data_IF_342585581583
#
_entry.id   IF_342585581583
#
_cell.length_a   1.000
_cell.length_b   1.000
_cell.length_c   1.000
_cell.angle_alpha   90.00
_cell.angle_beta   90.00
_cell.angle_gamma   90.00
#
_symmetry.space_group_name_H-M   'P 1'
#
loop_
_entity.id
_entity.type
_entity.pdbx_description
1 polymer ?
#
# COMPACT_ATOMS: atom_id res chain seq x y z
N UNK A 1 -25.35 50.74 -36.56
CA UNK A 1 -25.99 49.39 -36.69
C UNK A 1 -26.08 48.54 -35.60
N UNK A 2 -26.70 48.88 -34.91
CA UNK A 2 -27.27 47.57 -33.89
C UNK A 2 -27.06 46.17 -33.84
N UNK A 3 -25.86 45.79 -33.23
CA UNK A 3 -25.86 44.10 -33.69
C UNK A 3 -26.52 43.34 -32.83
N UNK A 4 -27.51 42.85 -33.11
CA UNK A 4 -28.36 41.64 -32.21
C UNK A 4 -27.96 40.86 -31.80
N UNK A 5 -27.74 40.44 -30.38
CA UNK A 5 -27.14 39.34 -30.40
C UNK A 5 -27.83 38.16 -29.86
N UNK A 6 -27.47 37.48 -31.01
CA UNK A 6 -27.66 36.15 -30.56
C UNK A 6 -28.17 34.78 -29.68
N UNK A 7 -28.82 34.92 -28.64
CA UNK A 7 -28.89 34.37 -27.49
C UNK A 7 -28.93 32.37 -28.32
N UNK A 8 -28.59 31.91 -26.60
CA UNK A 8 -29.31 30.11 -26.82
C UNK A 8 -30.69 30.06 -26.85
N UNK A 9 -31.63 28.92 -27.67
CA UNK A 9 -32.82 28.62 -27.03
C UNK A 9 -33.13 27.74 -25.88
N UNK A 10 -34.17 27.92 -25.36
CA UNK A 10 -34.22 27.00 -24.50
C UNK A 10 -34.09 26.02 -24.92
N UNK A 11 -34.59 24.68 -26.13
CA UNK A 11 -34.45 23.52 -26.34
C UNK A 11 -32.98 23.05 -26.38
N UNK A 12 -32.03 23.85 -26.75
CA UNK A 12 -30.57 23.90 -26.93
C UNK A 12 -30.13 23.47 -25.16
N UNK A 13 -30.43 24.83 -24.47
CA UNK A 13 -29.99 24.44 -23.05
C UNK A 13 -30.49 23.17 -22.36
N UNK A 14 -31.96 23.09 -22.88
CA UNK A 14 -32.38 21.07 -22.02
C UNK A 14 -31.20 20.44 -23.10
N UNK A 15 -31.55 20.33 -24.26
CA UNK A 15 -30.27 19.74 -24.56
C UNK A 15 -29.30 19.07 -23.89
N UNK A 16 -28.45 20.41 -24.07
CA UNK A 16 -27.18 20.29 -23.61
C UNK A 16 -27.01 19.87 -21.87
N UNK A 17 -27.85 20.43 -20.74
CA UNK A 17 -27.94 19.75 -19.55
C UNK A 17 -28.39 18.44 -19.29
N UNK A 18 -29.08 17.94 -20.40
CA UNK A 18 -29.23 16.19 -20.60
C UNK A 18 -28.18 15.69 -20.82
N UNK A 19 -27.66 16.39 -21.80
CA UNK A 19 -26.25 15.23 -22.22
C UNK A 19 -25.24 15.63 -20.75
N UNK A 20 -25.22 16.68 -20.35
CA UNK A 20 -23.90 16.92 -18.90
C UNK A 20 -24.51 15.75 -17.66
N UNK A 21 -26.03 15.73 -17.23
CA UNK A 21 -26.38 14.80 -16.61
C UNK A 21 -26.25 13.53 -17.20
N UNK A 22 -26.03 12.97 -17.70
CA UNK A 22 -25.95 11.71 -18.83
C UNK A 22 -24.47 11.26 -18.09
N UNK A 23 -23.75 12.15 -18.91
CA UNK A 23 -21.98 12.51 -18.23
C UNK A 23 -21.75 12.33 -16.70
N UNK A 24 -22.36 12.69 -16.40
CA UNK A 24 -22.11 13.02 -14.55
C UNK A 24 -22.25 11.69 -14.12
N UNK A 25 -23.77 10.96 -14.41
CA UNK A 25 -23.84 10.41 -13.80
C UNK A 25 -23.00 8.55 -14.08
N UNK A 26 -22.53 8.38 -15.23
CA UNK A 26 -21.76 7.79 -15.84
C UNK A 26 -20.46 7.92 -14.64
N UNK A 27 -19.60 9.34 -14.86
CA UNK A 27 -18.76 9.76 -14.18
C UNK A 27 -18.54 9.38 -13.33
N UNK A 28 -19.49 9.53 -12.36
CA UNK A 28 -19.12 9.25 -10.54
C UNK A 28 -19.18 7.94 -10.29
N UNK A 29 -19.72 6.58 -11.08
CA UNK A 29 -19.92 5.30 -10.66
C UNK A 29 -18.35 5.32 -10.90
N UNK A 30 -17.62 5.37 -11.89
CA UNK A 30 -16.15 5.41 -12.36
C UNK A 30 -14.97 6.10 -11.44
N UNK A 31 -15.59 6.90 -11.05
CA UNK A 31 -14.80 7.51 -9.99
C UNK A 31 -14.69 6.91 -8.61
N UNK A 32 -16.06 6.60 -8.42
CA UNK A 32 -15.88 5.66 -7.20
C UNK A 32 -15.55 4.32 -7.42
N UNK A 33 -14.93 3.55 -7.78
CA UNK A 33 -14.62 2.62 -8.41
C UNK A 33 -12.74 2.85 -8.40
N UNK A 34 -12.29 4.13 -8.97
CA UNK A 34 -11.00 4.48 -9.24
C UNK A 34 -10.60 4.81 -7.24
N UNK A 35 -11.80 5.39 -6.74
CA UNK A 35 -10.87 6.32 -5.51
C UNK A 35 -10.74 4.63 -4.79
N UNK A 36 -11.89 3.73 -4.17
CA UNK A 36 -11.81 2.43 -4.18
C UNK A 36 -10.44 1.73 -4.48
N UNK A 37 -9.75 1.55 -5.73
CA UNK A 37 -8.64 1.05 -6.08
C UNK A 37 -7.24 2.08 -5.65
N UNK A 38 -7.45 2.97 -5.98
CA UNK A 38 -6.63 3.95 -5.42
C UNK A 38 -6.16 4.02 -3.83
N UNK A 39 -6.95 3.77 -3.20
CA UNK A 39 -6.91 2.90 -1.64
C UNK A 39 -6.41 2.06 -1.16
N UNK A 40 -6.53 1.07 -1.96
CA UNK A 40 -6.12 -0.36 -2.05
C UNK A 40 -4.42 0.06 -2.44
N UNK A 41 -3.97 0.48 -3.87
CA UNK A 41 -3.11 1.12 -4.30
C UNK A 41 -1.98 1.66 -3.10
N UNK A 42 -2.47 2.64 -2.09
CA UNK A 42 -1.61 3.29 -1.70
C UNK A 42 -1.35 2.51 -0.68
N UNK A 43 -1.66 1.87 0.23
CA UNK A 43 -1.90 0.63 1.52
C UNK A 43 -0.64 0.20 1.05
N UNK A 44 -0.71 -0.41 0.14
CA UNK A 44 0.44 -1.30 -0.79
C UNK A 44 1.69 -0.50 -0.85
N UNK A 45 1.74 0.57 -1.20
CA UNK A 45 2.59 1.63 -1.10
C UNK A 45 3.29 2.10 0.15
N UNK A 46 2.65 2.50 1.19
CA UNK A 46 2.70 2.77 2.20
C UNK A 46 3.67 1.39 3.02
N UNK A 47 2.97 0.06 2.69
CA UNK A 47 3.59 -0.98 3.03
C UNK A 47 4.91 -1.29 2.69
N UNK A 48 4.94 -0.66 1.30
CA UNK A 48 6.66 -1.43 0.32
C UNK A 48 7.45 0.48 1.06
N UNK A 49 7.50 0.69 0.97
CA UNK A 49 7.51 1.86 2.07
C UNK A 49 8.29 2.08 3.60
N UNK A 50 7.16 0.72 4.06
CA UNK A 50 7.54 0.62 5.88
C UNK A 50 8.37 -0.98 5.53
N UNK A 51 8.39 -1.68 4.32
CA UNK A 51 9.76 -2.55 4.14
C UNK A 51 11.04 -2.01 3.65
N UNK A 52 10.72 -0.91 2.84
CA UNK A 52 11.87 -0.52 2.58
C UNK A 52 12.89 0.32 3.84
N UNK A 53 11.97 0.70 4.85
CA UNK A 53 12.59 1.34 5.73
C UNK A 53 13.39 0.23 6.79
N UNK A 54 12.15 -0.96 6.56
CA UNK A 54 12.96 -1.86 7.40
C UNK A 54 14.30 -2.52 6.77
N UNK A 55 14.15 -2.49 5.92
CA UNK A 55 15.54 -2.91 4.88
C UNK A 55 16.62 -2.18 5.11
N UNK A 56 16.23 -0.55 5.06
CA UNK A 56 17.25 0.46 5.14
C UNK A 56 18.04 0.13 6.76
N UNK A 57 16.76 0.01 7.63
CA UNK A 57 17.14 -0.51 9.32
C UNK A 57 18.87 -1.48 9.26
N UNK A 58 18.61 -2.39 8.82
CA UNK A 58 18.90 -3.88 8.64
C UNK A 58 20.27 -3.39 8.07
N UNK A 59 20.23 -2.89 6.95
CA UNK A 59 21.75 -2.19 6.05
C UNK A 59 22.24 -1.44 6.84
N UNK A 60 21.82 -0.84 7.54
CA UNK A 60 22.35 0.66 8.69
C UNK A 60 22.98 -0.03 9.79
N UNK A 61 22.54 -1.54 10.37
CA UNK A 61 22.66 -2.18 11.79
C UNK A 61 22.50 -1.27 12.66
N UNK A 62 21.31 -0.62 12.54
CA UNK A 62 20.66 -0.20 13.20
C UNK A 62 19.99 -0.60 14.64
N UNK A 63 20.80 -0.70 15.84
CA UNK A 63 20.78 -1.45 17.29
C UNK A 63 19.47 -0.10 18.06
N UNK A 64 18.13 -0.87 18.57
CA UNK A 64 17.55 0.38 19.36
C UNK A 64 18.30 0.74 20.45
N UNK A 65 18.15 1.78 21.54
CA UNK A 65 18.61 2.56 22.50
C UNK A 65 19.16 1.43 23.65
N UNK A 66 18.28 0.33 23.68
CA UNK A 66 18.10 -0.52 24.70
C UNK A 66 17.51 -1.92 24.39
N UNK A 67 17.53 -3.22 25.49
CA UNK A 67 17.15 -4.41 25.38
C UNK A 67 18.10 -5.39 24.28
N UNK A 68 18.99 -4.50 23.44
CA UNK A 68 19.32 -5.59 22.35
C UNK A 68 20.96 -5.38 22.54
N UNK A 69 21.29 -6.48 23.33
CA UNK A 69 22.52 -6.76 24.03
C UNK A 69 23.61 -7.74 22.93
N UNK A 70 22.73 -8.26 22.18
CA UNK A 70 23.30 -9.86 21.56
C UNK A 70 23.67 -8.53 20.52
N UNK A 71 23.98 -9.28 19.33
CA UNK A 71 24.48 -9.55 18.00
C UNK A 71 23.45 -8.61 17.01
N UNK A 72 22.68 -7.65 16.66
CA UNK A 72 21.78 -7.83 15.47
C UNK A 72 21.72 -8.55 14.45
N UNK A 73 20.92 -9.24 14.34
CA UNK A 73 20.71 -10.73 13.02
C UNK A 73 19.54 -9.85 12.13
N UNK A 74 18.82 -8.55 12.11
CA UNK A 74 18.38 -7.91 11.05
C UNK A 74 17.03 -7.12 11.88
N UNK A 75 16.11 -6.21 11.14
CA UNK A 75 14.77 -5.99 11.28
C UNK A 75 14.17 -6.62 10.45
N UNK A 76 12.98 -6.91 11.32
CA UNK A 76 11.46 -7.33 10.53
C UNK A 76 10.59 -6.65 10.33
N UNK A 77 9.58 -7.17 9.41
CA UNK A 77 8.20 -5.94 9.67
C UNK A 77 7.06 -7.34 9.85
N UNK A 78 6.90 -7.40 11.06
CA UNK A 78 5.27 -8.23 11.44
C UNK A 78 3.63 -7.88 11.53
N UNK A 79 3.24 -8.83 11.00
CA UNK A 79 1.77 -8.67 11.13
C UNK A 79 1.52 -8.76 12.62
N UNK A 80 0.91 -8.22 12.89
CA UNK A 80 0.29 -8.40 14.96
C UNK A 80 -1.05 -9.00 14.10
N UNK A 81 -1.67 -8.67 12.84
CA UNK A 81 -2.89 -9.31 12.76
C UNK A 81 -3.19 -8.90 11.15
N UNK A 82 -4.12 -9.08 10.38
CA UNK A 82 -4.35 -8.61 9.24
C UNK A 82 -4.36 -7.38 8.58
N UNK A 83 -4.59 -6.40 9.70
CA UNK A 83 -4.29 -5.24 9.21
C UNK A 83 -3.34 -4.08 9.79
N UNK A 84 -3.07 -4.48 11.03
CA UNK A 84 -2.00 -4.01 11.82
C UNK A 84 -0.43 -4.73 11.67
N UNK A 85 0.41 -4.32 12.03
CA UNK A 85 1.94 -4.27 11.72
C UNK A 85 3.37 -3.52 12.35
N UNK A 86 4.11 -4.11 12.84
CA UNK A 86 5.43 -3.43 13.56
C UNK A 86 6.44 -3.81 13.01
N UNK A 87 7.24 -2.80 13.17
CA UNK A 87 8.79 -2.92 12.98
C UNK A 87 9.94 -3.56 13.63
N UNK A 88 10.44 -4.69 13.92
CA UNK A 88 10.87 -4.76 15.10
C UNK A 88 12.54 -5.49 14.62
N UNK A 89 13.08 -4.93 15.65
CA UNK A 89 14.93 -5.19 15.71
C UNK A 89 14.88 -7.23 16.26
N UNK A 90 15.86 -7.75 15.33
CA UNK A 90 15.97 -8.96 16.08
C UNK A 90 17.71 -9.29 16.62
N UNK A 91 17.92 -9.33 17.54
CA UNK A 91 19.10 -9.31 18.17
C UNK A 91 18.93 -10.56 19.47
N UNK A 92 18.67 -11.42 19.08
CA UNK A 92 18.32 -12.94 20.05
C UNK A 92 17.33 -12.63 20.47
N UNK A 93 16.50 -11.14 21.06
CA UNK A 93 14.85 -11.13 21.70
C UNK A 93 14.75 -10.23 20.17
N UNK A 94 13.49 -10.26 20.05
CA UNK A 94 12.86 -9.03 19.31
C UNK A 94 11.80 -7.98 19.86
N UNK A 95 12.40 -6.66 19.42
CA UNK A 95 12.12 -5.26 20.21
C UNK A 95 11.40 -4.56 19.04
N UNK A 96 10.19 -3.91 19.82
CA UNK A 96 9.69 -2.72 19.20
C UNK A 96 10.52 -1.69 18.57
N UNK A 97 10.49 -1.68 17.34
CA UNK A 97 10.57 -0.31 17.11
C UNK A 97 10.12 0.93 16.47
N UNK A 98 9.42 0.42 15.71
CA UNK A 98 8.04 1.46 15.32
C UNK A 98 6.81 0.48 15.45
N UNK A 99 5.44 0.84 16.18
CA UNK A 99 4.74 0.56 16.91
C UNK A 99 3.56 0.87 16.04
N UNK A 100 1.86 0.65 15.41
CA UNK A 100 1.06 1.27 15.38
C UNK A 100 1.00 1.52 14.01
N UNK A 101 1.92 1.00 13.02
CA UNK A 101 1.36 0.97 11.38
C UNK A 101 0.12 0.35 11.17
N UNK A 102 -0.73 0.44 10.49
CA UNK A 102 -1.89 0.27 9.52
C UNK A 102 -1.89 0.27 8.16
N UNK A 103 -2.86 -1.15 7.59
CA UNK A 103 -2.79 -0.98 6.04
C UNK A 103 -4.09 -0.02 5.47
N UNK A 104 -4.75 0.51 6.99
CA UNK A 104 -5.74 1.64 6.54
C UNK A 104 -7.36 0.99 6.52
N UNK A 105 -7.99 1.36 6.39
CA UNK A 105 -9.32 1.24 6.56
C UNK A 105 -9.51 0.30 5.09
N UNK A 106 -10.80 -0.30 5.18
CA UNK A 106 -10.85 -1.80 4.08
C UNK A 106 -9.97 -2.78 3.30
N UNK A 107 -8.76 -2.42 3.90
CA UNK A 107 -7.37 -3.20 3.12
C UNK A 107 -6.80 -4.37 4.43
N UNK A 108 -6.71 -5.61 3.89
CA UNK A 108 -6.38 -6.58 4.98
C UNK A 108 -5.30 -7.17 3.87
N UNK A 109 -4.29 -7.80 5.32
CA UNK A 109 -3.38 -9.13 4.48
C UNK A 109 -4.58 -9.95 4.36
N UNK A 110 -4.62 -10.99 2.85
CA UNK A 110 -5.02 -11.92 2.51
C UNK A 110 -3.95 -13.24 2.76
N UNK A 111 -3.00 -13.27 2.14
CA UNK A 111 -2.02 -14.48 2.55
C UNK A 111 -0.30 -13.56 2.07
N UNK A 112 0.24 -14.78 2.74
CA UNK A 112 1.34 -14.35 2.88
C UNK A 112 2.31 -14.43 3.94
N UNK A 113 3.89 -14.31 4.59
CA UNK A 113 3.89 -14.31 5.72
C UNK A 113 3.47 -13.43 6.98
N UNK A 114 3.64 -14.07 8.14
CA UNK A 114 3.67 -13.23 8.95
C UNK A 114 4.75 -12.17 9.49
N UNK A 115 5.67 -12.48 8.91
CA UNK A 115 6.85 -11.48 9.32
C UNK A 115 7.50 -11.71 7.77
N UNK A 116 8.27 -10.68 7.56
CA UNK A 116 9.63 -10.57 6.60
C UNK A 116 10.63 -10.20 7.44
N UNK A 117 11.78 -10.58 7.54
CA UNK A 117 13.31 -10.36 7.90
C UNK A 117 14.08 -9.79 6.92
N UNK A 118 14.49 -8.98 6.99
CA UNK A 118 15.61 -8.15 6.43
C UNK A 118 17.43 -8.35 7.18
N UNK A 119 18.22 -8.96 6.77
CA UNK A 119 19.68 -9.53 7.33
C UNK A 119 20.22 -8.05 7.24
N UNK A 120 20.92 -7.78 8.57
CA UNK A 120 22.02 -7.04 8.85
C UNK A 120 23.09 -7.44 7.04
N UNK A 121 24.03 -6.00 7.29
CA UNK A 121 25.20 -6.06 6.64
C UNK A 121 25.34 -6.52 4.77
N UNK A 122 23.69 -6.69 4.25
CA UNK A 122 23.51 -7.02 2.91
C UNK A 122 23.22 -8.39 2.42
N UNK A 123 23.12 -9.29 3.73
CA UNK A 123 22.99 -10.88 3.80
C UNK A 123 21.57 -10.99 3.17
N UNK A 124 20.74 -9.87 2.31
CA UNK A 124 19.47 -10.59 2.18
C UNK A 124 18.27 -10.42 2.69
N UNK A 125 17.34 -10.85 2.33
CA UNK A 125 15.67 -11.50 3.07
C UNK A 125 15.48 -12.58 3.29
N UNK A 126 14.92 -12.79 4.14
CA UNK A 126 13.45 -13.92 4.22
C UNK A 126 12.56 -13.50 2.93
N UNK A 127 12.20 -14.34 1.89
CA UNK A 127 11.68 -14.09 0.77
C UNK A 127 10.38 -14.85 0.61
N UNK A 128 9.57 -13.79 0.42
CA UNK A 128 7.72 -13.29 1.08
C UNK A 128 6.99 -12.88 -0.01
N UNK A 129 5.83 -13.28 -0.04
CA UNK A 129 4.67 -12.83 -0.55
C UNK A 129 3.64 -12.61 -0.03
N UNK A 130 3.43 -10.91 -0.10
CA UNK A 130 2.53 -10.76 0.79
C UNK A 130 1.28 -9.80 -0.35
N UNK A 131 0.03 -10.61 0.46
CA UNK A 131 -1.09 -10.30 -0.61
C UNK A 131 -2.11 -9.24 -0.08
N UNK A 132 -2.78 -8.14 -0.62
CA UNK A 132 -3.37 -7.56 0.14
C UNK A 132 -4.40 -7.62 -0.66
N UNK A 133 -5.84 -7.60 0.29
CA UNK A 133 -6.98 -7.39 -0.11
C UNK A 133 -7.95 -5.93 -0.04
N UNK A 134 -8.40 -5.46 -0.55
CA UNK A 134 -8.96 -4.30 -0.79
C UNK A 134 -10.11 -4.35 -1.51
N UNK A 135 -11.38 -3.77 -1.03
CA UNK A 135 -13.04 -3.78 -2.45
C UNK A 135 -13.13 -4.91 -3.38
N UNK A 136 -13.10 -6.01 -2.64
CA UNK A 136 -12.38 -6.72 -3.80
C UNK A 136 -11.39 -7.25 -4.98
N UNK A 137 -10.56 -6.52 -4.67
CA UNK A 137 -9.55 -6.49 -5.91
C UNK A 137 -8.39 -6.64 -4.64
N UNK A 138 -7.05 -7.72 -5.07
CA UNK A 138 -5.64 -8.11 -4.70
C UNK A 138 -4.94 -7.17 -4.93
N UNK A 139 -3.66 -6.96 -4.40
CA UNK A 139 -2.68 -6.03 -4.50
C UNK A 139 -1.46 -7.13 -4.11
N UNK A 140 -0.43 -7.45 -5.15
CA UNK A 140 0.52 -8.18 -4.40
C UNK A 140 2.14 -7.05 -4.52
N UNK A 141 2.72 -7.44 -3.17
CA UNK A 141 4.28 -7.46 -3.25
C UNK A 141 5.10 -8.48 -2.80
N UNK A 142 6.21 -8.66 -3.49
CA UNK A 142 6.97 -9.51 -3.15
C UNK A 142 8.72 -9.10 -2.74
N UNK A 143 9.27 -9.76 -1.86
CA UNK A 143 10.31 -9.72 -1.27
C UNK A 143 10.81 -10.96 -1.26
N UNK A 144 12.21 -10.79 -2.37
CA UNK A 144 13.29 -11.78 -2.73
C UNK A 144 14.81 -11.96 -1.63
N UNK A 145 15.08 -13.27 -1.89
CA UNK A 145 16.32 -13.88 -0.79
C UNK A 145 17.38 -12.97 -0.92
N UNK A 146 17.60 -11.95 -2.15
CA UNK A 146 18.72 -10.82 -2.40
C UNK A 146 18.15 -9.58 -1.58
N UNK A 147 16.73 -9.34 -0.90
CA UNK A 147 16.16 -7.95 -0.29
C UNK A 147 15.64 -7.32 -1.38
N UNK A 148 15.77 -8.01 -2.70
CA UNK A 148 14.60 -6.97 -3.86
C UNK A 148 13.34 -6.73 -3.06
N UNK A 149 12.62 -5.31 -3.10
CA UNK A 149 11.08 -5.24 -3.28
C UNK A 149 10.50 -5.39 -4.27
N UNK A 150 9.98 -5.72 -4.92
CA UNK A 150 9.33 -5.71 -5.64
C UNK A 150 7.59 -5.53 -5.78
N UNK A 151 6.94 -4.33 -6.52
CA UNK A 151 5.61 -3.81 -6.69
C UNK A 151 5.02 -4.91 -7.34
N UNK A 152 4.12 -5.94 -7.48
CA UNK A 152 3.59 -6.60 -8.80
C UNK A 152 2.13 -5.91 -8.90
N UNK A 153 1.54 -4.89 -8.48
CA UNK A 153 0.59 -4.67 -9.17
C UNK A 153 -0.71 -5.24 -8.10
N UNK A 154 -2.00 -4.84 -8.80
CA UNK A 154 -3.46 -5.43 -8.78
C UNK A 154 -2.72 -6.63 -9.63
N UNK A 155 -3.51 -7.80 -8.90
CA UNK A 155 -3.61 -9.04 -9.32
C UNK A 155 -4.40 -10.03 -9.12
N UNK A 156 -5.64 -10.50 -10.21
CA UNK A 156 -6.44 -11.62 -10.08
C UNK A 156 -6.53 -12.75 -8.84
N UNK A 157 -5.64 -13.49 -8.62
CA UNK A 157 -5.79 -14.50 -7.01
C UNK A 157 -3.90 -14.48 -6.75
N UNK A 158 -4.27 -14.48 -5.82
CA UNK A 158 -2.86 -14.95 -4.67
C UNK A 158 -2.13 -16.22 -4.66
N UNK A 159 -1.04 -16.07 -4.13
CA UNK A 159 -0.55 -17.43 -3.59
C UNK A 159 -0.87 -17.94 -2.42
#
# INVERSE_FOLDING_TARGET
MRKFSLGYTLIELMVVISIIGLLVGIGVAQYNEFNKNQTLKQAALTLKNNLRQTQNKALSGEKPTSGCTASLSGHKLTFTDNRNYKIVASCGVDLDVLTGLTLGQNVSKSSGPNSILFKVLGQGAEAGTICLLGFGKRYKISVTVSGEIKDEGFVGTCP
#
